data_IF_441923476769
#
_entry.id   IF_441923476769
#
_cell.length_a   1.000
_cell.length_b   1.000
_cell.length_c   1.000
_cell.angle_alpha   90.00
_cell.angle_beta   90.00
_cell.angle_gamma   90.00
#
_symmetry.space_group_name_H-M   'P 1'
#
loop_
_entity.id
_entity.type
_entity.pdbx_description
1 polymer ?
#
# COMPACT_ATOMS: atom_id res chain seq x y z
N UNK A 1 -26.00 -18.42 6.52
CA UNK A 1 -25.00 -17.89 7.44
C UNK A 1 -25.37 -18.28 9.43
N UNK A 2 -26.45 -18.18 9.39
CA UNK A 2 -26.40 -18.88 10.95
C UNK A 2 -26.33 -20.14 11.36
N UNK A 3 -26.28 -20.92 10.45
CA UNK A 3 -26.04 -22.30 10.31
C UNK A 3 -24.39 -22.81 9.67
N UNK A 4 -23.73 -21.61 9.51
CA UNK A 4 -22.53 -21.82 9.25
C UNK A 4 -21.31 -22.31 10.48
N UNK A 5 -20.27 -22.79 10.26
CA UNK A 5 -19.78 -23.89 11.26
C UNK A 5 -18.40 -22.42 11.62
N UNK A 6 -18.14 -22.88 12.75
CA UNK A 6 -17.92 -21.39 13.76
C UNK A 6 -16.03 -21.07 13.12
N UNK A 7 -15.38 -22.19 12.80
CA UNK A 7 -14.14 -22.13 11.58
C UNK A 7 -14.53 -21.38 10.42
N UNK A 8 -15.63 -21.67 9.56
CA UNK A 8 -15.86 -20.81 8.39
C UNK A 8 -16.40 -19.58 8.78
N UNK A 9 -16.99 -19.39 9.74
CA UNK A 9 -17.38 -17.83 9.78
C UNK A 9 -16.00 -16.69 10.59
N UNK A 10 -15.06 -17.98 11.40
CA UNK A 10 -14.31 -16.83 12.06
C UNK A 10 -12.93 -17.11 10.54
N UNK A 11 -13.01 -17.71 9.50
CA UNK A 11 -12.23 -17.65 8.28
C UNK A 11 -12.67 -16.56 7.70
N UNK A 12 -14.58 -16.39 7.93
CA UNK A 12 -14.92 -15.05 6.74
C UNK A 12 -14.54 -13.61 7.40
N UNK A 13 -14.79 -13.72 8.55
CA UNK A 13 -14.27 -12.34 9.61
C UNK A 13 -13.09 -11.80 9.28
N UNK A 14 -12.14 -13.07 9.11
CA UNK A 14 -10.74 -12.65 9.27
C UNK A 14 -10.22 -11.92 7.83
N UNK A 15 -11.29 -12.39 7.04
CA UNK A 15 -10.68 -12.37 5.68
C UNK A 15 -11.29 -10.24 5.29
N UNK A 16 -10.11 -9.69 5.02
CA UNK A 16 -10.11 -8.68 4.86
C UNK A 16 -10.79 -7.45 3.03
N UNK A 17 -11.25 -8.52 2.67
CA UNK A 17 -11.61 -8.57 1.45
C UNK A 17 -12.61 -8.62 0.47
N UNK A 18 -13.86 -8.88 2.01
CA UNK A 18 -15.49 -9.08 1.74
C UNK A 18 -15.95 -7.95 1.61
N UNK A 19 -16.74 -7.86 0.31
CA UNK A 19 -17.08 -6.32 0.40
C UNK A 19 -18.85 -6.40 0.92
N UNK A 20 -18.38 -6.32 2.10
CA UNK A 20 -19.75 -6.23 3.04
C UNK A 20 -19.55 -5.09 3.83
N UNK A 21 -20.38 -4.48 4.37
CA UNK A 21 -20.37 -3.19 5.42
C UNK A 21 -20.42 -3.60 6.66
N UNK A 22 -19.76 -2.99 7.22
CA UNK A 22 -19.63 -3.22 8.67
C UNK A 22 -20.58 -3.66 9.65
N UNK A 23 -21.42 -2.97 9.43
CA UNK A 23 -22.53 -2.91 10.32
C UNK A 23 -23.49 -4.35 9.58
N UNK A 24 -23.01 -4.48 9.01
CA UNK A 24 -24.04 -6.08 8.30
C UNK A 24 -23.44 -7.40 8.38
N UNK A 25 -22.03 -7.83 9.35
CA UNK A 25 -21.02 -8.19 8.97
C UNK A 25 -21.29 -8.53 10.82
N UNK A 26 -21.57 -7.51 11.32
CA UNK A 26 -21.87 -7.45 12.76
C UNK A 26 -23.36 -7.94 13.25
N UNK A 27 -24.50 -7.67 12.39
CA UNK A 27 -25.52 -8.40 12.53
C UNK A 27 -25.82 -9.30 12.15
N UNK A 28 -25.11 -10.24 11.19
CA UNK A 28 -24.80 -11.46 10.70
C UNK A 28 -24.07 -12.00 11.82
N UNK A 29 -23.06 -11.33 12.64
CA UNK A 29 -22.30 -12.16 13.73
C UNK A 29 -23.22 -12.17 15.36
N UNK A 30 -24.15 -11.85 15.22
CA UNK A 30 -24.55 -11.43 16.27
C UNK A 30 -26.16 -12.68 16.23
N UNK A 31 -26.87 -12.32 14.84
CA UNK A 31 -27.66 -13.78 14.51
C UNK A 31 -27.04 -14.77 14.82
N UNK A 32 -25.99 -15.36 14.30
CA UNK A 32 -25.34 -16.37 14.29
C UNK A 32 -25.36 -16.84 15.68
N UNK A 33 -24.24 -16.48 16.45
CA UNK A 33 -24.33 -16.73 17.81
C UNK A 33 -25.02 -16.38 19.21
N UNK A 34 -26.66 -15.70 18.21
CA UNK A 34 -28.21 -16.24 19.18
C UNK A 34 -28.38 -17.69 18.59
N UNK A 35 -28.22 -17.64 17.87
CA UNK A 35 -28.90 -19.24 16.93
C UNK A 35 -27.92 -20.01 17.42
N UNK A 36 -26.60 -20.07 17.99
CA UNK A 36 -25.85 -20.93 18.79
C UNK A 36 -25.89 -20.94 20.02
N UNK A 37 -26.97 -20.13 20.54
CA UNK A 37 -26.90 -20.26 22.25
C UNK A 37 -28.70 -20.04 22.45
N UNK A 38 -29.66 -21.16 21.81
CA UNK A 38 -30.92 -20.65 21.83
C UNK A 38 -31.50 -20.18 23.32
N UNK A 39 -32.15 -19.33 23.88
CA UNK A 39 -32.21 -18.57 24.98
C UNK A 39 -31.62 -17.94 26.11
N UNK A 40 -30.21 -17.32 25.23
CA UNK A 40 -29.39 -16.66 25.75
C UNK A 40 -29.70 -15.28 25.27
N UNK A 41 -29.72 -15.53 23.82
CA UNK A 41 -30.23 -14.06 23.20
C UNK A 41 -28.81 -13.75 23.19
N UNK A 42 -28.34 -11.75 23.35
CA UNK A 42 -27.08 -11.18 23.62
C UNK A 42 -26.30 -11.32 24.96
N UNK A 43 -26.98 -12.16 25.62
CA UNK A 43 -26.25 -12.04 27.12
C UNK A 43 -24.63 -12.56 26.97
N UNK A 44 -24.59 -13.58 25.85
CA UNK A 44 -22.97 -14.36 26.22
C UNK A 44 -21.82 -13.25 25.51
N UNK A 45 -22.34 -12.02 24.80
CA UNK A 45 -21.53 -11.08 24.38
C UNK A 45 -21.22 -10.24 25.12
N UNK A 46 -21.69 -10.01 26.55
CA UNK A 46 -21.90 -9.30 27.58
C UNK A 46 -20.11 -9.09 28.40
N UNK A 47 -19.24 -10.62 28.16
CA UNK A 47 -18.36 -10.90 28.52
C UNK A 47 -16.98 -10.30 27.78
N UNK A 48 -17.29 -10.16 26.06
CA UNK A 48 -16.40 -9.30 25.51
C UNK A 48 -16.67 -8.23 24.70
N UNK A 49 -17.70 -7.67 25.06
CA UNK A 49 -18.61 -6.75 24.23
C UNK A 49 -18.07 -5.04 25.72
N UNK A 50 -16.90 -3.90 25.39
CA UNK A 50 -17.67 -3.00 26.47
C UNK A 50 -18.48 -2.76 26.93
N UNK A 51 -19.03 -2.46 27.89
CA UNK A 51 -19.93 -2.55 29.01
C UNK A 51 -21.14 -1.31 28.13
N UNK A 52 -20.73 -0.50 27.60
CA UNK A 52 -21.56 1.05 27.24
C UNK A 52 -22.17 0.66 26.20
N UNK A 53 -21.04 -0.46 25.05
CA UNK A 53 -21.87 -1.20 24.00
C UNK A 53 -22.72 -1.83 24.34
N UNK A 54 -22.64 -2.99 25.10
CA UNK A 54 -23.70 -3.99 25.16
C UNK A 54 -24.84 -3.68 25.89
N UNK A 55 -24.87 -2.31 26.31
CA UNK A 55 -26.05 -1.39 27.18
C UNK A 55 -27.03 -1.41 25.97
N UNK A 56 -26.27 -0.04 25.02
CA UNK A 56 -27.06 0.21 23.60
C UNK A 56 -27.16 -1.03 23.17
N UNK A 57 -26.65 -1.68 22.45
CA UNK A 57 -27.25 -3.00 21.69
C UNK A 57 -28.46 -3.88 22.23
N UNK A 58 -28.33 -4.06 23.72
CA UNK A 58 -29.51 -4.68 24.75
C UNK A 58 -30.35 -3.82 24.30
N UNK A 59 -30.52 -2.22 24.63
CA UNK A 59 -31.62 -1.81 24.37
C UNK A 59 -32.11 -1.58 23.06
N UNK A 60 -31.16 -1.30 22.33
CA UNK A 60 -31.95 -1.52 20.72
C UNK A 60 -32.81 -3.03 20.39
N UNK A 61 -32.39 -4.21 21.15
CA UNK A 61 -32.48 -5.38 20.48
C UNK A 61 -33.83 -5.77 21.52
N UNK A 62 -33.86 -5.33 22.29
CA UNK A 62 -35.07 -5.48 23.33
C UNK A 62 -35.87 -4.28 23.52
N UNK A 63 -35.87 -3.27 23.30
CA UNK A 63 -36.67 -1.56 23.43
C UNK A 63 -36.95 -1.32 21.92
N UNK A 64 -35.87 -1.69 20.53
CA UNK A 64 -36.21 -0.87 19.43
C UNK A 64 -35.87 0.72 19.36
N UNK A 65 -35.07 0.94 20.49
CA UNK A 65 -33.98 1.97 20.87
C UNK A 65 -32.83 2.37 19.44
N UNK A 66 -32.94 3.40 19.07
CA UNK A 66 -31.31 3.13 18.46
C UNK A 66 -30.33 3.81 19.36
N UNK A 67 -28.93 3.63 19.17
CA UNK A 67 -27.81 3.09 19.78
C UNK A 67 -27.36 4.92 19.36
N UNK A 68 -26.56 5.43 20.61
CA UNK A 68 -25.72 7.05 20.68
C UNK A 68 -24.77 6.98 20.22
N UNK A 69 -24.48 5.61 20.44
CA UNK A 69 -22.37 5.47 19.72
C UNK A 69 -22.03 4.64 18.85
N UNK A 70 -22.72 5.14 16.97
CA UNK A 70 -22.59 4.42 16.84
C UNK A 70 -21.81 4.53 15.89
N UNK A 71 -20.49 4.67 16.08
CA UNK A 71 -19.06 5.50 14.94
C UNK A 71 -18.12 4.00 15.54
N UNK A 72 -18.35 2.99 14.83
CA UNK A 72 -17.59 1.83 14.91
C UNK A 72 -16.69 2.41 13.48
N UNK A 73 -15.56 2.61 13.69
CA UNK A 73 -14.53 2.78 12.54
C UNK A 73 -14.80 1.60 11.69
N UNK A 74 -15.37 2.21 10.36
CA UNK A 74 -15.51 1.41 8.81
C UNK A 74 -14.35 0.61 8.58
N UNK A 75 -14.46 -0.69 8.20
CA UNK A 75 -13.48 -1.55 7.72
C UNK A 75 -13.58 -0.92 6.06
N UNK A 76 -12.86 0.54 6.32
CA UNK A 76 -12.57 1.07 5.05
C UNK A 76 -12.29 -0.13 3.58
N UNK A 77 -12.93 0.62 2.84
CA UNK A 77 -12.98 -0.59 1.58
C UNK A 77 -11.74 -0.62 1.12
N UNK A 78 -11.44 -1.48 0.86
CA UNK A 78 -9.66 -2.32 1.56
C UNK A 78 -9.24 -2.09 -0.35
N UNK A 79 -8.43 -0.98 -0.72
CA UNK A 79 -7.81 -1.12 -1.36
C UNK A 79 -7.39 -2.54 -1.84
N UNK A 80 -7.54 -3.10 -2.95
CA UNK A 80 -7.31 -4.60 -3.49
C UNK A 80 -5.96 -4.71 -4.29
N UNK A 81 -5.22 -5.06 -4.28
CA UNK A 81 -3.86 -5.26 -5.11
C UNK A 81 -3.18 -6.48 -4.87
N UNK A 82 -2.79 -6.76 -5.93
CA UNK A 82 -2.42 -7.90 -6.44
C UNK A 82 -1.14 -8.51 -6.31
N UNK A 83 -0.27 -8.34 -4.85
CA UNK A 83 1.23 -8.08 -4.27
C UNK A 83 1.82 -9.30 -3.93
N UNK A 84 2.61 -9.77 -4.26
CA UNK A 84 3.83 -10.08 -3.09
C UNK A 84 4.65 -9.40 -1.97
N UNK A 85 5.02 -8.44 -2.46
CA UNK A 85 5.47 -7.42 -1.47
C UNK A 85 4.86 -6.86 -0.55
N UNK A 86 3.41 -6.15 -0.76
CA UNK A 86 2.64 -5.65 0.20
C UNK A 86 1.47 -5.87 0.01
N UNK A 87 0.96 -5.63 1.16
CA UNK A 87 -0.87 -5.99 1.38
C UNK A 87 -2.06 -4.88 1.22
N UNK A 88 -2.89 -4.77 1.31
CA UNK A 88 -3.88 -4.33 1.30
C UNK A 88 -3.58 -2.60 1.92
N UNK A 89 -3.29 -2.90 3.54
CA UNK A 89 -2.78 -1.76 3.98
C UNK A 89 -2.02 -0.89 4.14
N UNK A 90 -0.78 -1.35 3.51
CA UNK A 90 -0.22 -0.22 3.03
C UNK A 90 -0.30 0.02 1.34
N UNK A 91 -0.74 -0.58 0.60
CA UNK A 91 -1.14 0.15 -0.74
C UNK A 91 -2.40 1.28 -0.72
N UNK A 92 -3.24 1.58 1.01
CA UNK A 92 -3.79 2.25 1.16
C UNK A 92 -3.27 3.22 2.11
N UNK A 93 -2.15 3.00 2.56
CA UNK A 93 -1.17 4.38 3.13
C UNK A 93 -0.36 4.98 1.68
N UNK A 94 0.00 4.02 0.72
CA UNK A 94 0.74 4.76 -0.21
C UNK A 94 -0.68 5.36 -0.79
N UNK A 95 -1.94 5.37 -0.95
CA UNK A 95 -2.43 5.99 -1.95
C UNK A 95 -3.14 7.23 -0.97
N UNK A 96 -2.99 7.17 0.31
CA UNK A 96 -3.04 8.26 0.92
C UNK A 96 -1.82 9.13 1.02
N UNK A 97 -0.61 8.83 0.64
CA UNK A 97 0.84 10.03 0.34
C UNK A 97 0.11 9.98 -1.09
N UNK A 98 -0.09 9.52 -2.03
CA UNK A 98 -0.52 10.06 -3.30
C UNK A 98 -1.73 11.43 -3.25
N UNK A 99 -2.83 11.27 -2.35
CA UNK A 99 -3.79 12.68 -1.90
C UNK A 99 -2.87 13.62 -1.01
N UNK A 100 -1.07 13.26 -0.77
CA UNK A 100 -0.81 14.00 -0.05
C UNK A 100 -1.75 14.17 1.96
N UNK A 101 -1.97 13.08 1.93
CA UNK A 101 -2.94 12.97 3.11
C UNK A 101 -1.36 12.01 4.07
N UNK A 102 -1.42 12.39 5.91
CA UNK A 102 -0.65 11.68 6.09
C UNK A 102 -1.61 11.02 7.13
N UNK A 103 -1.45 9.62 7.72
CA UNK A 103 -1.86 9.10 9.01
C UNK A 103 -2.20 7.88 9.11
N UNK A 104 -2.88 6.97 10.05
CA UNK A 104 -2.73 5.57 9.84
C UNK A 104 -4.35 5.41 9.71
N UNK A 105 -5.22 6.24 9.24
CA UNK A 105 -6.92 6.39 9.26
C UNK A 105 -7.35 7.10 8.16
N UNK A 106 -6.55 6.83 6.83
CA UNK A 106 -6.46 7.93 5.54
C UNK A 106 -8.41 7.53 5.21
N UNK A 107 -8.79 8.32 5.08
CA UNK A 107 -10.22 8.23 4.41
C UNK A 107 -9.89 9.10 2.96
N UNK A 108 -9.92 7.98 2.03
CA UNK A 108 -9.29 8.84 0.72
C UNK A 108 -10.61 8.78 0.23
N UNK A 109 -10.41 9.98 -1.04
CA UNK A 109 -11.22 10.95 -1.66
C UNK A 109 -11.05 9.98 -3.40
N UNK A 110 -10.60 9.42 -3.37
CA UNK A 110 -10.49 8.47 -5.04
C UNK A 110 -10.81 7.10 -4.68
N UNK A 111 -11.24 6.03 -5.07
CA UNK A 111 -10.91 4.88 -4.99
C UNK A 111 -9.94 4.73 -6.20
N UNK A 112 -8.80 4.11 -5.48
CA UNK A 112 -7.46 3.92 -6.37
C UNK A 112 -7.37 2.11 -6.87
N UNK A 113 -7.60 1.73 -7.75
CA UNK A 113 -6.94 0.61 -8.89
C UNK A 113 -5.31 0.13 -8.88
N UNK A 114 -4.91 -0.57 -8.51
CA UNK A 114 -3.50 -1.47 -9.11
C UNK A 114 -3.49 -2.27 -9.85
N UNK A 115 -3.11 -2.36 -10.84
CA UNK A 115 -3.02 -3.21 -11.65
C UNK A 115 -2.08 -3.08 -12.18
N UNK A 116 -1.19 -5.21 -11.84
CA UNK A 116 0.01 -5.33 -11.96
C UNK A 116 0.76 -4.97 -13.59
N UNK A 117 1.58 -4.35 -13.56
CA UNK A 117 2.50 -4.39 -15.19
C UNK A 117 3.39 -5.45 -15.12
N UNK A 118 4.14 -5.33 -14.17
CA UNK A 118 5.52 -5.97 -13.99
C UNK A 118 5.84 -6.67 -12.83
N UNK A 119 6.30 -7.98 -12.77
CA UNK A 119 6.66 -8.88 -11.47
C UNK A 119 8.20 -9.30 -12.25
N UNK A 120 9.09 -8.99 -11.52
CA UNK A 120 10.28 -10.12 -12.02
C UNK A 120 10.84 -11.23 -11.36
N UNK A 121 10.11 -12.50 -10.76
CA UNK A 121 9.69 -13.46 -10.73
C UNK A 121 9.32 -13.88 -11.90
N UNK A 122 7.71 -12.85 -12.77
CA UNK A 122 7.30 -14.00 -14.18
C UNK A 122 8.63 -12.86 -14.87
N UNK A 123 9.04 -12.18 -14.72
CA UNK A 123 9.03 -11.41 -16.29
C UNK A 123 10.91 -11.44 -16.44
N UNK A 124 11.52 -11.88 -15.14
CA UNK A 124 13.07 -11.82 -15.27
C UNK A 124 13.49 -10.14 -14.91
N UNK A 125 14.40 -10.20 -14.19
CA UNK A 125 14.82 -8.93 -14.63
C UNK A 125 15.76 -8.23 -15.12
N UNK A 126 14.77 -7.63 -15.95
CA UNK A 126 15.82 -6.89 -17.27
C UNK A 126 15.20 -5.73 -17.83
N UNK A 127 16.02 -4.77 -17.81
CA UNK A 127 15.30 -3.18 -17.96
C UNK A 127 14.92 -3.27 -19.86
N UNK A 128 14.91 -3.93 -20.53
CA UNK A 128 14.33 -4.01 -21.98
C UNK A 128 12.43 -4.86 -21.67
N UNK A 129 12.53 -5.42 -20.54
CA UNK A 129 11.13 -6.19 -20.33
C UNK A 129 10.34 -5.38 -19.57
N UNK A 130 10.97 -4.56 -18.36
CA UNK A 130 10.83 -3.29 -17.80
C UNK A 130 9.85 -2.43 -18.72
N UNK A 131 10.66 -1.95 -19.58
CA UNK A 131 10.44 -0.92 -20.53
C UNK A 131 9.14 -1.31 -21.29
N UNK A 132 9.19 -2.57 -22.16
CA UNK A 132 7.90 -2.97 -22.80
C UNK A 132 6.77 -3.38 -22.14
N UNK A 133 6.95 -3.50 -20.79
CA UNK A 133 5.43 -3.27 -19.83
C UNK A 133 5.22 -2.19 -19.35
N UNK A 134 6.10 -1.26 -18.94
CA UNK A 134 5.88 -0.31 -17.80
C UNK A 134 5.79 0.96 -18.97
N UNK A 135 6.34 1.36 -19.89
CA UNK A 135 6.05 2.65 -20.64
C UNK A 135 5.27 3.00 -20.84
N UNK A 136 4.90 4.14 -21.20
CA UNK A 136 3.17 4.89 -21.29
C UNK A 136 2.13 3.90 -20.81
N UNK A 137 2.47 3.51 -19.82
CA UNK A 137 1.27 3.04 -19.07
C UNK A 137 0.35 4.09 -18.27
N UNK A 138 1.11 5.11 -17.80
CA UNK A 138 0.57 6.43 -16.95
C UNK A 138 1.34 6.56 -15.95
N UNK A 139 0.41 6.61 -14.70
CA UNK A 139 1.01 6.80 -13.42
C UNK A 139 1.34 5.12 -12.80
N UNK A 140 2.39 5.24 -12.22
CA UNK A 140 2.83 3.64 -11.75
C UNK A 140 3.51 3.54 -10.20
N UNK A 141 3.38 3.15 -9.85
CA UNK A 141 4.19 2.44 -8.15
C UNK A 141 5.30 1.61 -8.41
N UNK A 142 6.32 1.46 -8.26
CA UNK A 142 7.39 0.67 -7.97
C UNK A 142 7.53 0.33 -6.72
N UNK A 143 7.53 -1.05 -6.71
CA UNK A 143 8.36 -1.96 -5.47
C UNK A 143 9.43 -2.49 -5.71
N UNK A 144 10.67 -2.90 -4.77
CA UNK A 144 11.39 -3.49 -4.68
C UNK A 144 11.79 -3.63 -3.57
N UNK A 145 12.56 -5.42 -3.26
CA UNK A 145 12.67 -6.22 -2.20
C UNK A 145 13.84 -6.46 -2.50
N UNK A 146 15.05 -5.94 -1.19
CA UNK A 146 16.33 -6.55 -1.21
C UNK A 146 16.52 -8.10 -0.54
N UNK A 147 17.30 -8.52 -1.81
CA UNK A 147 18.04 -9.95 -1.52
C UNK A 147 18.04 -10.36 0.05
N UNK A 148 19.00 -9.68 0.84
CA UNK A 148 19.35 -9.44 1.61
C UNK A 148 18.62 -8.73 3.26
N UNK A 149 17.77 -8.72 2.57
CA UNK A 149 16.58 -8.21 3.67
C UNK A 149 15.15 -8.46 3.65
N UNK A 150 14.50 -7.79 4.63
CA UNK A 150 13.02 -7.67 4.62
C UNK A 150 12.44 -6.76 4.17
N UNK A 151 13.36 -5.61 3.86
CA UNK A 151 13.03 -4.41 3.63
C UNK A 151 12.84 -4.08 2.21
N UNK A 152 11.71 -3.20 2.01
CA UNK A 152 10.73 -2.74 0.90
C UNK A 152 11.32 -1.12 0.13
N UNK A 153 11.90 -1.10 -0.71
CA UNK A 153 11.88 0.15 -1.23
C UNK A 153 10.67 -0.07 -2.72
N UNK A 154 10.39 1.58 -2.57
CA UNK A 154 9.47 2.02 -3.59
C UNK A 154 9.43 3.22 -4.12
N UNK A 155 9.23 4.10 -5.40
CA UNK A 155 8.63 4.98 -5.64
C UNK A 155 7.29 5.02 -6.30
N UNK A 156 6.58 6.55 -6.33
CA UNK A 156 5.62 6.72 -7.18
C UNK A 156 5.73 7.61 -8.46
N UNK A 157 5.37 7.06 -9.62
CA UNK A 157 5.73 8.38 -10.72
C UNK A 157 4.39 8.52 -10.97
N UNK A 158 4.10 9.89 -10.70
CA UNK A 158 3.08 10.70 -11.05
C UNK A 158 2.48 10.67 -12.71
N UNK A 159 3.79 10.85 -13.32
CA UNK A 159 3.62 11.35 -15.36
C UNK A 159 3.84 9.36 -15.94
N UNK A 160 4.26 9.08 -16.79
CA UNK A 160 4.65 7.69 -17.08
C UNK A 160 5.94 7.66 -17.06
N UNK A 161 6.68 6.16 -17.41
CA UNK A 161 7.53 5.78 -17.71
C UNK A 161 7.77 5.76 -19.49
N UNK A 162 8.83 6.60 -20.03
CA UNK A 162 8.82 6.86 -21.09
C UNK A 162 10.46 5.99 -21.89
N UNK A 163 10.59 5.86 -23.41
CA UNK A 163 11.65 5.29 -23.65
C UNK A 163 12.13 6.57 -24.45
N UNK A 164 13.56 7.20 -23.81
CA UNK A 164 14.28 8.15 -24.09
C UNK A 164 15.04 8.12 -25.45
N UNK A 165 14.93 7.12 -26.01
CA UNK A 165 15.57 6.52 -27.76
C UNK A 165 16.79 6.23 -26.86
N UNK A 166 17.24 5.92 -28.36
CA UNK A 166 19.07 5.12 -28.15
C UNK A 166 20.09 6.06 -27.54
N UNK A 167 20.45 6.74 -26.81
CA UNK A 167 21.69 7.33 -26.26
C UNK A 167 21.06 8.73 -25.36
N UNK A 168 19.40 8.54 -25.42
CA UNK A 168 18.18 9.47 -24.60
C UNK A 168 18.46 9.99 -23.12
N UNK A 169 18.91 11.04 -22.59
CA UNK A 169 19.10 11.27 -21.33
C UNK A 169 17.99 12.43 -21.08
N UNK A 170 16.37 12.44 -20.55
CA UNK A 170 15.88 13.74 -20.28
C UNK A 170 15.48 13.52 -18.37
N UNK A 171 15.25 14.91 -18.49
CA UNK A 171 14.30 14.84 -17.08
C UNK A 171 13.03 15.07 -17.18
N UNK A 172 11.97 14.75 -16.23
CA UNK A 172 11.03 15.29 -16.28
C UNK A 172 10.37 15.98 -15.27
N UNK A 173 9.92 17.23 -15.01
CA UNK A 173 9.23 17.85 -14.05
C UNK A 173 8.00 17.62 -13.16
N UNK A 174 8.01 17.46 -11.97
CA UNK A 174 6.83 16.89 -11.02
C UNK A 174 7.25 17.01 -9.72
N UNK A 175 5.89 17.89 -9.05
CA UNK A 175 6.41 17.77 -7.63
C UNK A 175 5.20 16.49 -6.78
N UNK A 176 4.75 15.71 -7.26
CA UNK A 176 3.88 14.44 -6.86
C UNK A 176 4.58 13.37 -6.81
N UNK A 177 6.09 13.06 -7.23
CA UNK A 177 6.63 12.01 -7.15
C UNK A 177 7.10 12.32 -5.67
N UNK A 178 7.25 11.19 -5.28
CA UNK A 178 7.80 10.30 -3.98
C UNK A 178 8.48 9.13 -3.79
N UNK A 179 9.50 8.44 -2.63
CA UNK A 179 10.20 7.56 -2.78
C UNK A 179 10.04 7.24 -1.03
N UNK A 180 10.26 5.69 -0.89
CA UNK A 180 9.84 5.41 0.46
C UNK A 180 10.49 4.04 1.01
N UNK A 181 10.63 3.62 1.89
CA UNK A 181 10.90 2.38 2.33
C UNK A 181 10.03 2.10 3.71
N UNK A 182 9.72 0.65 3.36
CA UNK A 182 9.63 -0.02 4.69
C UNK A 182 10.49 -1.06 5.12
N UNK A 183 10.37 -1.61 6.33
CA UNK A 183 10.99 -2.87 6.99
C UNK A 183 10.68 -3.83 6.45
N UNK A 184 9.32 -3.99 6.24
CA UNK A 184 8.57 -5.31 5.77
C UNK A 184 6.98 -5.51 4.90
N UNK A 185 6.94 -6.24 4.80
CA UNK A 185 5.23 -6.17 3.96
C UNK A 185 4.40 -5.67 5.21
N UNK A 186 4.20 -5.55 6.59
CA UNK A 186 3.12 -5.31 7.52
C UNK A 186 3.80 -3.94 8.32
N UNK A 187 4.33 -3.31 8.57
CA UNK A 187 5.63 -2.30 8.64
C UNK A 187 4.56 -0.90 8.26
N UNK A 188 3.67 -0.56 9.25
CA UNK A 188 2.97 0.36 9.70
C UNK A 188 3.15 1.46 10.37
N UNK A 189 4.39 1.27 11.12
CA UNK A 189 4.65 2.33 12.03
C UNK A 189 6.30 3.13 11.68
N UNK A 190 7.08 2.40 10.95
CA UNK A 190 8.25 3.09 10.78
C UNK A 190 8.51 3.46 9.53
N UNK A 191 7.39 3.55 8.65
CA UNK A 191 7.02 3.85 7.25
C UNK A 191 8.22 5.44 7.14
N UNK A 192 8.77 5.15 6.21
CA UNK A 192 9.76 6.52 5.43
C UNK A 192 9.27 6.59 4.21
N UNK A 193 9.04 8.30 3.81
CA UNK A 193 8.73 8.91 2.83
C UNK A 193 9.35 10.24 2.56
N UNK A 194 10.05 9.87 1.61
CA UNK A 194 10.75 11.35 0.67
C UNK A 194 10.31 12.12 -0.77
N UNK A 195 9.82 13.30 -0.34
CA UNK A 195 8.94 13.66 -1.23
C UNK A 195 10.10 14.57 -2.21
N UNK A 196 10.36 14.81 -3.61
CA UNK A 196 10.71 15.52 -4.40
C UNK A 196 11.22 16.93 -3.71
N UNK A 197 12.20 17.59 -3.44
CA UNK A 197 12.23 18.77 -3.47
C UNK A 197 12.10 19.80 -3.87
N UNK A 198 10.86 21.21 -4.17
CA UNK A 198 10.44 21.72 -4.94
C UNK A 198 11.60 22.79 -6.07
N UNK A 199 12.53 22.98 -5.50
CA UNK A 199 13.72 23.77 -6.21
C UNK A 199 14.50 22.78 -6.98
N UNK A 200 13.76 21.50 -6.98
CA UNK A 200 14.64 20.48 -8.01
C UNK A 200 13.36 19.66 -8.95
N UNK A 201 12.32 20.13 -8.57
CA UNK A 201 11.01 19.69 -9.16
C UNK A 201 11.34 18.67 -10.83
N UNK A 202 12.27 19.81 -11.63
CA UNK A 202 12.57 19.43 -13.08
C UNK A 202 13.74 18.42 -13.12
N UNK A 203 13.93 17.77 -11.87
CA UNK A 203 14.87 16.69 -11.91
C UNK A 203 14.05 15.54 -11.31
N UNK A 204 13.13 15.29 -11.13
CA UNK A 204 12.30 14.15 -9.96
C UNK A 204 12.61 13.27 -10.72
N UNK A 205 11.74 13.00 -12.13
CA UNK A 205 11.87 11.42 -13.31
C UNK A 205 12.98 11.89 -13.64
N UNK A 206 13.71 10.53 -14.42
CA UNK A 206 14.94 10.76 -14.90
C UNK A 206 14.78 9.87 -15.94
N UNK A 207 15.28 9.83 -17.35
CA UNK A 207 14.51 9.13 -18.68
C UNK A 207 16.10 9.03 -19.09
N UNK A 208 16.62 7.92 -18.61
CA UNK A 208 18.32 7.45 -18.55
C UNK A 208 18.09 6.07 -20.00
N UNK A 209 19.17 6.02 -21.26
CA UNK A 209 19.06 4.71 -21.82
C UNK A 209 19.83 3.34 -21.03
N UNK A 210 19.24 2.78 -21.14
CA UNK A 210 19.27 1.38 -20.10
C UNK A 210 18.79 1.44 -18.99
N UNK A 211 18.02 2.68 -18.04
CA UNK A 211 17.50 2.25 -17.09
C UNK A 211 15.84 1.61 -17.07
N UNK A 212 15.60 1.63 -16.33
CA UNK A 212 14.09 0.52 -16.10
C UNK A 212 13.32 1.30 -15.45
N UNK A 213 13.68 1.52 -14.30
CA UNK A 213 12.71 3.51 -13.92
C UNK A 213 13.83 4.13 -12.99
N UNK A 214 13.61 5.18 -13.01
CA UNK A 214 14.69 6.74 -12.34
C UNK A 214 14.05 7.29 -11.93
N UNK A 215 14.03 7.97 -10.26
CA UNK A 215 13.26 8.47 -9.58
C UNK A 215 14.68 9.88 -9.17
N UNK A 216 14.80 10.54 -9.94
CA UNK A 216 15.93 11.68 -10.22
C UNK A 216 17.29 11.13 -9.40
N UNK A 217 17.70 10.36 -10.11
CA UNK A 217 19.22 9.55 -9.87
C UNK A 217 19.33 8.92 -8.32
N UNK A 218 18.16 9.24 -7.78
CA UNK A 218 18.03 8.92 -5.94
C UNK A 218 18.02 7.72 -6.12
N UNK A 219 16.80 6.91 -6.12
CA UNK A 219 16.37 5.36 -6.77
C UNK A 219 16.22 5.42 -7.85
N UNK A 220 16.78 4.21 -8.55
CA UNK A 220 16.48 3.91 -10.20
C UNK A 220 16.85 2.74 -10.29
N UNK A 221 16.77 1.83 -11.30
CA UNK A 221 17.38 0.37 -11.74
C UNK A 221 17.86 0.19 -13.11
N UNK A 222 18.98 -0.05 -12.88
CA UNK A 222 19.97 0.09 -14.16
C UNK A 222 20.80 -1.35 -14.07
N UNK A 223 20.36 -1.88 -15.51
CA UNK A 223 21.05 -3.49 -15.66
C UNK A 223 19.91 -4.64 -14.70
N UNK A 224 20.64 -4.92 -13.87
CA UNK A 224 20.23 -5.97 -13.35
C UNK A 224 20.13 -5.93 -11.41
N UNK A 225 21.00 -4.02 -11.18
CA UNK A 225 20.97 -3.85 -9.78
C UNK A 225 19.76 -2.56 -9.62
N UNK A 226 20.13 -2.22 -8.27
CA UNK A 226 18.80 -1.23 -7.73
C UNK A 226 20.04 -0.31 -7.11
N UNK A 227 20.03 0.53 -7.30
CA UNK A 227 21.45 2.07 -7.14
C UNK A 227 20.43 2.86 -6.58
N UNK A 228 21.28 3.31 -5.67
CA UNK A 228 20.79 4.62 -4.60
C UNK A 228 21.93 5.72 -4.62
N UNK A 229 21.61 6.94 -4.81
CA UNK A 229 22.44 8.41 -4.80
C UNK A 229 21.85 9.01 -4.29
N UNK A 230 22.18 10.36 -3.51
CA UNK A 230 22.22 11.64 -2.83
C UNK A 230 22.25 12.78 -3.60
N UNK A 231 21.19 12.66 -4.67
CA UNK A 231 21.54 14.07 -5.90
C UNK A 231 21.02 15.16 -5.19
N UNK A 232 20.08 15.14 -4.05
CA UNK A 232 19.48 16.31 -3.30
C UNK A 232 18.18 16.63 -4.08
N UNK A 233 17.50 15.73 -4.85
CA UNK A 233 16.27 16.28 -5.57
C UNK A 233 15.22 15.53 -4.92
N UNK A 234 15.41 14.76 -3.64
CA UNK A 234 14.28 14.12 -2.76
C UNK A 234 14.71 14.95 -1.26
N UNK A 235 13.85 15.02 -0.87
CA UNK A 235 13.80 15.40 0.79
C UNK A 235 14.32 14.75 1.45
N UNK A 236 15.10 14.60 2.89
CA UNK A 236 15.62 13.75 3.72
C UNK A 236 15.43 11.84 3.25
N UNK A 237 16.16 12.15 1.97
CA UNK A 237 16.82 10.89 1.32
C UNK A 237 17.22 10.02 2.80
N UNK A 238 18.03 10.52 3.56
CA UNK A 238 18.55 9.39 4.64
C UNK A 238 17.68 9.03 5.58
N UNK A 239 16.76 9.48 5.12
CA UNK A 239 15.29 8.44 6.68
C UNK A 239 14.80 7.66 5.46
N UNK A 240 14.99 7.28 3.99
CA UNK A 240 14.76 6.36 3.42
C UNK A 240 15.47 5.27 3.09
N UNK A 241 16.46 5.99 2.43
CA UNK A 241 17.68 5.18 1.74
C UNK A 241 18.70 4.50 3.40
N UNK A 242 18.23 4.72 4.51
CA UNK A 242 18.98 4.77 6.15
C UNK A 242 20.13 3.32 5.34
N UNK A 243 21.60 3.82 5.70
CA UNK A 243 22.49 3.30 3.95
C UNK A 243 22.75 1.85 5.05
N UNK A 244 22.89 0.56 4.32
CA UNK A 244 23.38 -0.27 4.59
C UNK A 244 25.42 -0.08 5.02
N UNK A 245 25.61 1.36 4.88
CA UNK A 245 27.22 1.43 5.60
C UNK A 245 26.97 3.19 5.16
N UNK A 246 26.79 3.69 6.15
CA UNK A 246 27.11 5.47 5.77
C UNK A 246 28.58 6.14 5.22
N UNK A 247 29.83 5.07 4.85
CA UNK A 247 30.75 5.57 4.23
C UNK A 247 31.01 4.67 3.06
N UNK A 248 29.62 4.22 2.36
CA UNK A 248 29.73 4.03 0.75
C UNK A 248 28.78 4.80 -0.29
N UNK A 249 28.67 5.63 -0.42
CA UNK A 249 28.25 7.04 -1.49
C UNK A 249 27.26 6.13 -2.33
N UNK A 250 27.52 4.44 -2.84
CA UNK A 250 27.43 4.47 -3.99
C UNK A 250 26.74 2.85 -3.28
N UNK A 251 25.23 2.83 -2.71
CA UNK A 251 24.80 1.87 -2.61
C UNK A 251 24.32 0.79 -3.49
N UNK A 252 24.24 0.05 -4.32
CA UNK A 252 23.41 -1.16 -5.08
C UNK A 252 23.33 -2.18 -4.65
N UNK A 253 22.21 -3.07 -4.76
CA UNK A 253 22.08 -4.60 -4.77
C UNK A 253 21.33 -5.16 -5.66
N UNK A 254 21.24 -5.85 -5.88
CA UNK A 254 20.32 -6.96 -6.83
C UNK A 254 19.01 -7.56 -5.99
N UNK A 255 18.12 -7.15 -6.84
CA UNK A 255 16.60 -7.39 -5.63
C UNK A 255 16.37 -8.54 -5.96
N UNK A 256 15.62 -8.77 -5.16
CA UNK A 256 14.91 -10.89 -4.81
C UNK A 256 13.22 -10.14 -5.82
N UNK A 257 12.78 -9.37 -5.57
CA UNK A 257 11.75 -8.86 -6.57
C UNK A 257 11.52 -7.15 -6.58
N UNK A 258 11.12 -7.24 -7.85
CA UNK A 258 9.78 -5.71 -8.32
C UNK A 258 8.82 -6.07 -9.08
N UNK A 259 8.09 -5.44 -8.15
CA UNK A 259 6.80 -5.15 -9.03
C UNK A 259 6.75 -3.86 -9.49
N UNK A 260 5.62 -3.57 -10.53
CA UNK A 260 5.41 -2.52 -11.02
C UNK A 260 3.72 -2.28 -11.21
N UNK A 261 2.82 -1.70 -10.86
CA UNK A 261 1.67 -1.27 -10.81
C UNK A 261 1.63 0.02 -11.45
N UNK A 262 0.44 0.21 -12.24
CA UNK A 262 -0.81 0.95 -12.88
C UNK A 262 -1.09 1.36 -12.10
N UNK A 263 -1.38 3.18 -11.66
CA UNK A 263 -2.70 3.01 -10.81
C UNK A 263 -3.93 3.95 -11.63
N UNK A 264 -4.91 3.66 -11.47
CA UNK A 264 -5.96 4.37 -11.72
C UNK A 264 -6.97 4.81 -10.69
N UNK A 265 -7.54 5.50 -11.23
CA UNK A 265 -8.70 6.54 -10.06
C UNK A 265 -10.37 5.81 -10.60
N UNK A 266 -10.65 5.14 -9.99
CA UNK A 266 -12.14 4.73 -10.34
C UNK A 266 -13.39 5.99 -10.11
#
# INVERSE_FOLDING_TARGET
FPSLDKDILYGLLKRDDLQIEEAVAWDYLIKWGIEQTPGLGIRPYKAVIPHHIYEEVTEFYYKNTLPKTTTLPPRVEKIRIESNLIKSKLANIIAGWIERKDGKNIKLEKKYKFDLLYRSSRDGINTNTFRAKCNNQGPCLVLVKNQQSTKIYGGYNPLTFINPGQYGNQYYNTTESFIFSFENSEDIRNMKISRVNINYANYAISEYYGDGFNFGDTFYMSGQCIYFSNSGYYDNIDNVLNPLNPNLLDTNFVPEEIEVFKITTL
#
